data_IF_122062770122
#
_entry.id   IF_122062770122
#
_cell.length_a   1.000
_cell.length_b   1.000
_cell.length_c   1.000
_cell.angle_alpha   90.00
_cell.angle_beta   90.00
_cell.angle_gamma   90.00
#
_symmetry.space_group_name_H-M   'P 1'
#
loop_
_entity.id
_entity.type
_entity.pdbx_description
1 polymer ?
#
# COMPACT_ATOMS: atom_id res chain seq x y z
N UNK A 1 36.47 8.24 -47.99
CA UNK A 1 36.04 6.89 -47.43
C UNK A 1 36.61 5.95 -46.00
N UNK A 2 35.66 6.92 -45.37
CA UNK A 2 35.45 6.62 -43.98
C UNK A 2 34.68 5.11 -43.51
N UNK A 3 35.63 4.78 -42.94
CA UNK A 3 35.57 3.15 -42.09
C UNK A 3 33.84 3.29 -41.48
N UNK A 4 32.84 1.91 -41.81
CA UNK A 4 31.70 2.01 -41.13
C UNK A 4 31.79 1.87 -39.74
N UNK A 5 32.65 1.51 -39.27
CA UNK A 5 33.38 1.00 -37.60
C UNK A 5 32.96 2.90 -37.11
N UNK A 6 32.84 3.90 -37.37
CA UNK A 6 32.99 5.16 -36.29
C UNK A 6 31.29 5.61 -36.82
N UNK A 7 30.30 4.81 -37.34
CA UNK A 7 29.31 4.89 -37.22
C UNK A 7 28.48 4.34 -36.00
N UNK A 8 28.83 3.59 -35.73
CA UNK A 8 28.43 2.75 -34.55
C UNK A 8 28.50 3.19 -33.26
N UNK A 9 29.58 3.75 -32.75
CA UNK A 9 30.21 4.70 -31.98
C UNK A 9 29.30 6.02 -31.84
N UNK A 10 29.23 6.73 -32.73
CA UNK A 10 27.77 7.87 -32.73
C UNK A 10 26.70 7.50 -32.63
N UNK A 11 26.58 6.31 -32.21
CA UNK A 11 25.13 6.06 -32.37
C UNK A 11 24.29 5.40 -30.59
N UNK A 12 25.61 4.98 -30.46
CA UNK A 12 25.88 4.82 -28.59
C UNK A 12 25.67 6.12 -27.88
N UNK A 13 26.40 7.33 -28.64
CA UNK A 13 26.31 8.91 -28.05
C UNK A 13 25.37 9.27 -27.64
N UNK A 14 24.32 9.34 -29.45
CA UNK A 14 22.75 9.40 -29.45
C UNK A 14 21.79 8.62 -27.71
N UNK A 15 22.14 8.39 -27.29
CA UNK A 15 20.93 7.41 -26.45
C UNK A 15 20.89 8.60 -25.19
N UNK A 16 21.98 9.78 -24.88
CA UNK A 16 21.30 10.23 -24.06
C UNK A 16 19.55 11.30 -24.23
N UNK A 17 19.38 11.38 -25.59
CA UNK A 17 17.61 11.80 -25.78
C UNK A 17 16.70 10.16 -25.76
N UNK A 18 17.19 9.51 -25.16
CA UNK A 18 16.02 8.47 -25.17
C UNK A 18 15.89 7.78 -23.87
N UNK A 19 16.88 8.19 -22.79
CA UNK A 19 16.55 7.97 -21.62
C UNK A 19 15.39 8.56 -21.15
N UNK A 20 15.45 10.02 -21.21
CA UNK A 20 14.49 11.09 -21.06
C UNK A 20 13.45 11.46 -21.92
N UNK A 21 12.90 10.44 -22.89
CA UNK A 21 11.87 10.96 -23.66
C UNK A 21 10.81 9.86 -23.74
N UNK A 22 10.27 8.97 -22.97
CA UNK A 22 10.03 8.18 -22.77
C UNK A 22 8.97 8.03 -21.08
N UNK A 23 9.92 8.06 -20.10
CA UNK A 23 9.72 7.60 -18.82
C UNK A 23 8.51 8.77 -18.75
N UNK A 24 7.51 8.81 -19.15
CA UNK A 24 5.96 9.65 -18.10
C UNK A 24 6.07 9.65 -16.92
N UNK A 25 6.70 10.84 -16.30
CA UNK A 25 6.43 11.14 -14.78
C UNK A 25 5.61 11.10 -14.51
N UNK A 26 5.23 10.24 -14.09
CA UNK A 26 3.50 10.07 -13.16
C UNK A 26 3.91 10.45 -11.80
N UNK A 27 3.73 12.00 -12.06
CA UNK A 27 3.32 13.01 -10.91
C UNK A 27 2.33 13.02 -9.92
N UNK A 28 1.40 12.36 -10.35
CA UNK A 28 -0.46 12.11 -9.61
C UNK A 28 0.07 11.05 -8.53
N UNK A 29 0.34 9.82 -9.34
CA UNK A 29 0.70 8.64 -8.25
C UNK A 29 1.67 8.31 -7.20
N UNK A 30 2.69 9.48 -7.78
CA UNK A 30 3.75 9.51 -6.60
C UNK A 30 3.05 10.72 -5.60
N UNK A 31 2.73 12.00 -5.50
CA UNK A 31 2.12 12.57 -4.75
C UNK A 31 0.63 12.09 -4.10
N UNK A 32 0.33 10.89 -4.57
CA UNK A 32 -1.11 9.85 -3.92
C UNK A 32 -0.10 8.91 -3.00
N UNK A 33 1.06 8.96 -3.81
CA UNK A 33 1.53 7.82 -2.42
C UNK A 33 2.29 8.91 -1.20
N UNK A 34 2.94 9.58 -1.14
CA UNK A 34 3.33 10.69 -0.59
C UNK A 34 2.01 10.90 0.28
N UNK A 35 1.23 11.20 -0.07
CA UNK A 35 -0.45 11.73 0.45
C UNK A 35 -0.64 10.46 1.87
N UNK A 36 -0.26 9.12 1.02
CA UNK A 36 -0.72 8.05 1.48
C UNK A 36 0.01 7.68 3.09
N UNK A 37 1.59 7.80 2.92
CA UNK A 37 2.53 7.76 3.73
C UNK A 37 1.95 9.13 4.96
N UNK A 38 2.01 10.73 4.39
CA UNK A 38 1.79 11.71 5.16
C UNK A 38 0.65 11.19 6.39
N UNK A 39 -0.58 10.58 5.54
CA UNK A 39 -1.98 10.22 6.92
C UNK A 39 -1.14 9.44 7.64
N UNK A 40 -0.39 8.13 7.23
CA UNK A 40 0.13 7.53 7.80
C UNK A 40 0.49 8.10 9.31
N UNK A 41 1.76 8.49 8.91
CA UNK A 41 2.72 9.78 10.05
C UNK A 41 1.74 10.21 10.57
N UNK A 42 0.78 11.31 10.02
CA UNK A 42 0.19 11.92 10.89
C UNK A 42 -0.86 11.46 12.06
N UNK A 43 -1.07 10.00 11.73
CA UNK A 43 -1.56 8.72 12.89
C UNK A 43 -0.65 8.95 13.83
N UNK A 44 0.62 8.39 13.40
CA UNK A 44 1.71 7.88 14.50
C UNK A 44 2.03 9.58 15.59
N UNK A 45 1.92 10.88 15.09
CA UNK A 45 2.11 11.58 15.71
C UNK A 45 1.36 12.09 16.54
N UNK A 46 -0.20 11.71 15.93
CA UNK A 46 -1.05 11.90 17.19
C UNK A 46 -1.07 10.65 18.39
N UNK A 47 -0.71 9.58 18.02
CA UNK A 47 -0.28 8.17 19.17
C UNK A 47 0.88 8.99 19.82
N UNK A 48 1.82 9.47 19.26
CA UNK A 48 2.76 10.07 20.30
C UNK A 48 2.53 11.24 20.99
N UNK A 49 1.94 12.23 20.47
CA UNK A 49 1.40 13.36 21.51
C UNK A 49 0.68 13.20 22.50
N UNK A 50 -0.09 11.59 22.37
CA UNK A 50 -1.05 11.24 23.31
C UNK A 50 -0.41 10.58 24.42
N UNK A 51 0.76 9.74 23.98
CA UNK A 51 1.14 8.99 24.80
C UNK A 51 2.36 9.60 25.48
N UNK A 52 2.73 11.00 25.31
CA UNK A 52 3.38 11.89 25.71
C UNK A 52 2.92 13.00 26.91
N UNK A 53 1.36 12.83 26.68
CA UNK A 53 0.47 13.53 27.47
C UNK A 53 -0.20 14.72 27.01
N UNK A 54 0.18 15.42 25.71
CA UNK A 54 0.00 16.42 25.55
C UNK A 54 -1.55 16.41 25.48
N UNK A 55 -2.62 15.60 25.14
CA UNK A 55 -3.70 16.02 24.78
C UNK A 55 -4.47 15.44 26.49
N UNK A 56 -3.53 15.64 27.37
CA UNK A 56 -4.11 15.45 28.94
C UNK A 56 -5.26 16.50 29.49
N UNK A 57 -5.21 17.49 29.17
CA UNK A 57 -6.19 19.06 29.26
C UNK A 57 -7.41 18.30 28.28
N UNK A 58 -7.58 17.68 27.08
CA UNK A 58 -8.32 17.69 26.38
C UNK A 58 -9.10 16.70 26.39
N UNK A 59 -8.96 15.88 27.15
CA UNK A 59 -9.19 14.18 27.55
C UNK A 59 -10.02 14.80 28.71
N UNK A 60 -10.38 15.83 29.73
CA UNK A 60 -11.16 16.45 30.70
C UNK A 60 -12.62 17.33 29.51
N UNK A 61 -12.24 17.50 28.72
CA UNK A 61 -13.71 17.83 27.56
C UNK A 61 -14.07 16.95 26.85
N UNK A 62 -13.62 15.40 26.61
CA UNK A 62 -13.81 14.74 25.88
C UNK A 62 -13.11 14.33 24.65
N UNK A 63 -11.63 14.52 24.61
CA UNK A 63 -10.72 14.54 23.53
C UNK A 63 -10.04 13.12 22.97
N UNK A 64 -10.25 12.04 24.32
CA UNK A 64 -10.17 10.23 24.50
C UNK A 64 -10.74 10.30 22.97
N UNK A 65 -11.94 10.89 22.85
CA UNK A 65 -13.41 10.30 21.93
C UNK A 65 -12.89 10.79 20.21
N UNK A 66 -12.29 11.68 20.31
CA UNK A 66 -11.48 12.41 19.04
C UNK A 66 -10.51 11.85 18.57
N UNK A 67 -9.70 11.38 19.14
CA UNK A 67 -8.23 10.62 19.06
C UNK A 67 -8.62 9.29 18.56
N UNK A 68 -10.08 8.64 19.24
CA UNK A 68 -10.13 7.48 18.38
C UNK A 68 -11.00 7.56 17.33
N UNK A 69 -11.55 8.43 16.95
CA UNK A 69 -12.41 8.40 15.78
C UNK A 69 -11.29 9.09 14.49
N UNK A 70 -10.30 9.90 14.89
CA UNK A 70 -9.23 9.69 14.52
C UNK A 70 -8.73 8.71 13.40
N UNK A 71 -8.20 8.18 14.54
CA UNK A 71 -7.29 6.75 14.24
C UNK A 71 -8.22 5.69 13.20
N UNK A 72 -9.48 5.59 13.75
CA UNK A 72 -10.07 4.66 13.14
C UNK A 72 -10.66 5.75 11.12
N UNK A 73 -10.62 7.21 11.74
CA UNK A 73 -10.66 7.44 10.32
C UNK A 73 -9.49 7.13 9.45
N UNK A 74 -8.47 7.40 9.80
CA UNK A 74 -7.39 7.53 8.73
C UNK A 74 -7.04 5.97 8.61
N UNK A 75 -7.32 5.00 9.54
CA UNK A 75 -6.82 3.65 9.00
C UNK A 75 -8.41 3.12 8.30
N UNK A 76 -9.14 3.55 8.17
CA UNK A 76 -10.65 3.70 7.13
C UNK A 76 -9.66 4.23 5.96
N UNK A 77 -9.68 5.48 5.89
CA UNK A 77 -8.87 5.60 4.45
C UNK A 77 -7.85 4.75 3.77
N UNK A 78 -7.05 4.61 4.57
CA UNK A 78 -5.90 4.10 4.38
C UNK A 78 -6.32 2.88 3.58
N UNK A 79 -6.90 1.76 4.28
CA UNK A 79 -7.54 0.35 3.88
C UNK A 79 -8.24 0.43 2.69
N UNK A 80 -9.11 1.27 3.06
CA UNK A 80 -10.86 1.01 2.08
C UNK A 80 -10.40 1.94 0.32
N UNK A 81 -9.43 3.05 0.61
CA UNK A 81 -8.64 3.72 -0.65
C UNK A 81 -7.36 3.62 -1.06
N UNK A 82 -6.35 4.07 -0.29
CA UNK A 82 -5.37 4.22 -0.54
C UNK A 82 -4.41 2.99 -0.77
N UNK A 83 -4.62 1.40 -0.30
CA UNK A 83 -4.30 0.43 -0.71
C UNK A 83 -4.94 0.26 -1.84
N UNK A 84 -5.84 -0.13 -2.17
CA UNK A 84 -6.84 -0.15 -3.08
C UNK A 84 -6.47 0.54 -4.38
N UNK A 85 -6.08 1.75 -4.10
CA UNK A 85 -5.71 2.65 -5.24
C UNK A 85 -3.99 2.49 -5.69
N UNK A 86 -3.39 1.98 -4.76
CA UNK A 86 -1.76 1.49 -5.14
C UNK A 86 -1.99 0.69 -5.55
N UNK A 87 -2.73 -0.34 -5.23
CA UNK A 87 -2.67 -2.23 -6.10
C UNK A 87 -3.01 -1.54 -7.78
N UNK A 88 -3.83 -0.76 -7.98
CA UNK A 88 -4.52 -0.31 -9.48
C UNK A 88 -3.32 0.40 -9.91
N UNK A 89 -2.76 1.74 -9.18
CA UNK A 89 -1.75 2.20 -9.72
C UNK A 89 -0.48 1.48 -10.15
N UNK A 90 -0.42 0.54 -9.40
CA UNK A 90 0.90 -0.49 -9.44
C UNK A 90 0.84 -0.96 -10.93
N UNK A 91 0.29 -1.77 -10.43
CA UNK A 91 -0.68 -2.69 -11.81
C UNK A 91 -0.72 -1.82 -13.15
N UNK A 92 -0.68 -0.76 -13.31
CA UNK A 92 -1.01 0.22 -14.18
C UNK A 92 0.02 0.68 -14.31
N UNK A 93 1.19 1.49 -13.99
CA UNK A 93 2.72 1.62 -14.09
C UNK A 93 3.48 0.33 -14.91
N UNK A 94 3.16 -0.74 -13.96
CA UNK A 94 4.36 -2.15 -14.55
C UNK A 94 3.99 -2.52 -15.69
N UNK A 95 2.22 -2.85 -16.26
CA UNK A 95 1.67 -2.48 -17.96
C UNK A 95 2.64 -1.59 -18.70
N UNK A 96 3.03 -0.36 -18.29
CA UNK A 96 3.32 1.10 -19.42
C UNK A 96 5.38 0.78 -19.06
N UNK A 97 5.75 0.07 -18.09
CA UNK A 97 6.96 -0.55 -18.29
C UNK A 97 7.48 0.54 -17.11
N UNK A 98 6.92 1.32 -16.11
CA UNK A 98 7.48 2.25 -15.39
C UNK A 98 8.12 1.71 -14.35
N UNK A 99 9.05 1.61 -13.93
CA UNK A 99 10.03 1.01 -12.59
C UNK A 99 9.50 1.21 -10.98
N UNK A 100 8.61 2.40 -11.27
CA UNK A 100 7.73 3.33 -10.30
C UNK A 100 6.76 2.22 -9.23
N UNK A 101 6.31 1.19 -10.04
CA UNK A 101 5.30 0.25 -9.49
C UNK A 101 6.02 -0.18 -8.52
N UNK A 102 6.99 -0.99 -8.38
CA UNK A 102 7.58 -1.52 -7.16
C UNK A 102 8.03 -0.84 -5.84
N UNK A 103 8.08 0.24 -5.81
CA UNK A 103 7.79 1.28 -5.07
C UNK A 103 5.90 1.61 -4.12
N UNK A 104 5.43 1.40 -5.43
CA UNK A 104 3.90 1.44 -5.12
C UNK A 104 3.52 0.01 -4.20
N UNK A 105 3.98 -1.25 -4.83
CA UNK A 105 4.11 -2.20 -4.58
C UNK A 105 4.26 -2.43 -3.16
N UNK A 106 5.79 -1.97 -2.77
CA UNK A 106 6.46 -2.24 -1.20
C UNK A 106 5.54 -1.42 -0.12
N UNK A 107 4.82 -0.26 -0.42
CA UNK A 107 4.25 0.74 0.59
C UNK A 107 2.43 -0.19 0.57
N UNK A 108 2.27 -0.73 -0.01
CA UNK A 108 0.94 -1.33 0.02
C UNK A 108 0.87 -2.14 1.24
N UNK A 109 2.16 -3.26 1.87
CA UNK A 109 2.35 -3.70 3.16
C UNK A 109 2.08 -2.72 4.44
N UNK A 110 3.54 -1.70 4.52
CA UNK A 110 2.99 -1.30 5.69
C UNK A 110 2.06 -0.15 5.71
N UNK A 111 0.98 0.55 4.44
CA UNK A 111 -0.02 1.54 4.99
C UNK A 111 -0.92 -0.14 5.43
N UNK A 112 -1.14 -1.21 4.83
CA UNK A 112 -2.34 -1.61 4.97
C UNK A 112 -2.61 -2.40 6.44
N UNK A 113 -0.82 -2.78 6.89
CA UNK A 113 -0.79 -3.05 8.51
C UNK A 113 -1.22 -2.14 9.30
N UNK A 114 -0.36 -1.14 8.93
CA UNK A 114 -1.01 0.09 10.15
C UNK A 114 -2.57 1.11 9.97
N UNK A 115 -3.01 1.09 8.60
CA UNK A 115 -4.23 1.17 8.35
C UNK A 115 -5.08 0.02 9.71
N UNK A 116 -4.58 -1.32 9.28
CA UNK A 116 -5.71 -1.56 10.18
C UNK A 116 -5.20 -2.11 11.76
N UNK A 117 -3.75 -1.10 11.98
CA UNK A 117 -3.86 -0.96 13.23
C UNK A 117 -3.95 -0.07 13.84
N UNK A 118 -4.29 0.99 12.66
CA UNK A 118 -4.99 1.89 13.35
C UNK A 118 -6.38 2.15 13.23
N UNK A 119 -7.29 1.26 12.95
CA UNK A 119 -8.40 1.13 13.02
C UNK A 119 -8.44 0.28 14.31
N UNK A 120 -7.65 -0.72 14.76
CA UNK A 120 -7.52 -1.40 15.68
C UNK A 120 -7.49 -0.65 17.39
N UNK A 121 -6.50 0.27 17.63
CA UNK A 121 -6.35 0.99 18.91
C UNK A 121 -7.19 1.85 18.81
N UNK A 122 -8.30 1.93 17.73
CA UNK A 122 -9.28 3.23 17.55
C UNK A 122 -10.53 2.51 19.04
N UNK A 123 -10.47 1.13 19.17
CA UNK A 123 -10.81 1.13 20.35
C UNK A 123 -12.78 1.37 19.82
N UNK A 124 -13.09 1.77 18.85
CA UNK A 124 -14.52 1.67 18.10
C UNK A 124 -15.04 0.43 18.12
N UNK A 125 -16.54 0.90 18.60
CA UNK A 125 -17.61 -0.55 18.42
C UNK A 125 -17.35 -0.74 16.63
N UNK A 126 -17.56 -0.12 16.12
CA UNK A 126 -17.61 -0.32 14.66
C UNK A 126 -16.58 -1.08 13.72
N UNK A 127 -15.32 -1.04 14.49
CA UNK A 127 -14.45 -2.04 14.12
C UNK A 127 -14.50 -3.41 13.59
N UNK A 128 -15.83 -4.19 14.45
CA UNK A 128 -16.09 -5.81 14.46
C UNK A 128 -16.32 -5.79 13.16
N UNK A 129 -16.97 -4.80 12.13
CA UNK A 129 -17.56 -4.86 10.98
C UNK A 129 -16.70 -4.08 9.94
N UNK A 130 -15.63 -2.82 10.17
CA UNK A 130 -14.88 -1.85 9.50
C UNK A 130 -13.75 -3.03 9.22
N UNK A 131 -13.33 -3.65 10.23
CA UNK A 131 -11.59 -4.04 9.73
C UNK A 131 -11.72 -5.86 8.77
N UNK A 132 -12.74 -6.38 9.32
CA UNK A 132 -13.24 -7.65 8.51
C UNK A 132 -13.50 -7.39 7.09
N UNK A 133 -14.33 -6.24 6.84
CA UNK A 133 -14.48 -5.49 5.54
C UNK A 133 -13.54 -4.94 4.68
N UNK A 134 -12.48 -4.31 5.28
CA UNK A 134 -11.26 -3.45 4.76
C UNK A 134 -10.24 -4.97 4.38
N UNK A 135 -10.32 -6.29 5.24
CA UNK A 135 -9.99 -7.49 4.79
C UNK A 135 -9.95 -7.39 3.76
N UNK A 136 -11.52 -8.10 3.32
CA UNK A 136 -12.14 -8.88 2.16
C UNK A 136 -11.58 -8.10 1.25
N UNK A 137 -11.66 -6.70 1.22
CA UNK A 137 -11.79 -5.95 0.46
C UNK A 137 -10.28 -5.54 -0.72
N UNK A 138 -9.08 -6.05 0.11
CA UNK A 138 -7.85 -5.85 -0.09
C UNK A 138 -7.27 -7.29 -0.35
N UNK A 139 -8.10 -8.26 0.41
CA UNK A 139 -7.50 -9.79 -0.35
C UNK A 139 -8.26 -10.00 -1.24
N UNK A 140 -9.53 -9.22 -1.61
CA UNK A 140 -10.20 -9.54 -3.17
C UNK A 140 -9.26 -8.74 -4.26
N UNK A 141 -9.09 -7.27 -3.81
CA UNK A 141 -7.94 -6.80 -4.78
C UNK A 141 -6.86 -7.20 -5.26
N UNK A 142 -5.92 -7.78 -4.05
CA UNK A 142 -4.48 -8.68 -4.04
C UNK A 142 -5.19 -9.63 -4.86
N UNK A 143 -6.23 -10.86 -4.66
CA UNK A 143 -6.46 -12.14 -5.89
C UNK A 143 -6.85 -11.38 -7.28
N UNK A 144 -7.11 -10.27 -7.27
CA UNK A 144 -7.86 -10.25 -8.74
C UNK A 144 -5.99 -9.40 -9.09
N UNK A 145 -5.18 -8.49 -8.98
CA UNK A 145 -4.02 -8.51 -9.14
C UNK A 145 -3.18 -9.37 -9.43
N UNK A 146 -2.96 -10.41 -8.87
CA UNK A 146 -2.30 -11.76 -9.00
C UNK A 146 -2.74 -12.91 -10.06
N UNK A 147 -3.81 -13.12 -10.01
CA UNK A 147 -4.95 -13.02 -11.51
C UNK A 147 -4.19 -12.36 -12.67
N UNK A 148 -4.50 -11.52 -12.79
CA UNK A 148 -4.12 -10.27 -13.87
C UNK A 148 -2.24 -10.64 -13.90
N UNK A 149 -1.52 -10.35 -13.17
CA UNK A 149 -0.04 -11.23 -13.22
C UNK A 149 0.02 -12.47 -14.14
N UNK A 150 -0.47 -13.47 -13.22
CA UNK A 150 -0.36 -14.40 -14.05
C UNK A 150 -0.71 -14.70 -15.41
N UNK A 151 -1.73 -14.29 -15.73
CA UNK A 151 -2.54 -13.76 -17.28
C UNK A 151 -1.42 -13.25 -18.31
N UNK A 152 -0.77 -12.64 -18.03
CA UNK A 152 0.81 -12.02 -18.45
C UNK A 152 1.89 -12.47 -18.47
N UNK A 153 2.21 -13.37 -17.65
CA UNK A 153 3.00 -14.43 -17.67
C UNK A 153 2.67 -15.75 -18.84
N UNK A 154 1.62 -15.69 -18.86
CA UNK A 154 1.53 -17.17 -19.50
C UNK A 154 0.96 -16.70 -21.39
N UNK A 155 0.72 -14.96 -21.43
CA UNK A 155 0.98 -14.88 -22.74
C UNK A 155 2.45 -14.12 -23.00
N UNK A 156 3.47 -14.28 -22.36
CA UNK A 156 4.64 -14.18 -23.06
C UNK A 156 5.00 -12.79 -23.15
N UNK A 157 4.27 -12.08 -23.14
CA UNK A 157 4.37 -10.55 -23.68
C UNK A 157 5.91 -9.92 -22.97
N UNK A 158 5.97 -10.27 -21.72
CA UNK A 158 7.18 -9.74 -21.34
C UNK A 158 7.44 -10.90 -19.75
N UNK A 159 7.85 -11.85 -20.35
CA UNK A 159 7.59 -13.25 -19.14
C UNK A 159 8.61 -12.82 -17.87
N UNK A 160 9.93 -12.32 -17.83
CA UNK A 160 10.57 -11.83 -17.05
C UNK A 160 10.51 -10.61 -16.04
N UNK A 161 10.11 -9.73 -16.91
CA UNK A 161 9.39 -8.69 -15.60
C UNK A 161 7.89 -9.45 -15.76
N UNK A 162 6.99 -9.40 -15.67
CA UNK A 162 6.32 -10.25 -15.31
C UNK A 162 6.05 -11.87 -14.26
N UNK A 163 6.69 -12.36 -14.03
CA UNK A 163 7.47 -12.83 -13.46
C UNK A 163 8.37 -12.30 -11.94
N UNK A 164 8.91 -11.26 -11.97
CA UNK A 164 9.33 -10.48 -10.88
C UNK A 164 7.94 -9.77 -10.06
N UNK A 165 7.26 -9.24 -10.75
CA UNK A 165 5.60 -8.52 -10.56
C UNK A 165 5.29 -9.26 -9.44
N UNK A 166 4.72 -10.32 -10.60
CA UNK A 166 3.95 -12.01 -9.96
C UNK A 166 4.77 -12.12 -8.40
N UNK A 167 6.22 -12.60 -8.40
CA UNK A 167 6.46 -12.77 -7.17
C UNK A 167 6.82 -11.92 -5.98
N UNK A 168 6.77 -9.82 -6.48
CA UNK A 168 6.40 -9.50 -5.40
C UNK A 168 4.93 -9.46 -4.63
N UNK A 169 3.97 -9.81 -5.67
CA UNK A 169 2.62 -10.41 -4.56
C UNK A 169 2.63 -11.43 -4.51
N UNK A 170 3.68 -12.71 -4.81
CA UNK A 170 3.87 -13.67 -3.41
C UNK A 170 4.04 -13.29 -2.43
N UNK A 171 5.17 -12.50 -2.28
CA UNK A 171 5.73 -12.38 -1.28
C UNK A 171 4.55 -11.66 -0.24
N UNK A 172 3.89 -10.91 -0.70
CA UNK A 172 2.55 -9.78 -0.23
C UNK A 172 1.71 -11.38 0.26
N UNK A 173 1.13 -12.04 -0.28
CA UNK A 173 0.50 -12.81 0.19
C UNK A 173 0.74 -13.55 1.27
N UNK A 174 2.32 -14.01 1.71
CA UNK A 174 3.14 -14.75 2.83
C UNK A 174 2.57 -13.75 4.01
N UNK A 175 2.95 -12.55 3.76
CA UNK A 175 2.79 -11.27 4.84
C UNK A 175 1.40 -11.37 5.20
N UNK A 176 0.51 -11.15 4.34
CA UNK A 176 -1.21 -10.71 4.69
C UNK A 176 -1.49 -12.34 5.51
N UNK A 177 -1.04 -13.30 5.15
CA UNK A 177 -1.49 -14.67 5.75
C UNK A 177 -1.01 -14.54 7.59
N UNK A 178 0.71 -14.44 7.61
CA UNK A 178 1.15 -13.91 9.01
C UNK A 178 0.27 -13.05 9.15
N UNK A 179 -0.02 -12.03 8.86
CA UNK A 179 -1.00 -10.46 9.22
C UNK A 179 -1.98 -11.23 9.91
N UNK A 180 -3.06 -11.82 8.98
CA UNK A 180 -4.22 -12.63 9.14
C UNK A 180 -4.59 -13.36 10.10
N UNK A 181 -3.51 -14.35 10.50
CA UNK A 181 -3.61 -15.17 11.40
C UNK A 181 -3.13 -14.27 13.20
N UNK A 182 -2.10 -13.56 13.03
CA UNK A 182 -1.61 -12.28 14.07
C UNK A 182 -3.27 -12.11 14.19
N UNK A 183 -4.12 -11.05 13.90
CA UNK A 183 -5.27 -10.35 13.67
C UNK A 183 -6.18 -11.48 14.59
N UNK A 184 -6.33 -12.54 13.51
CA UNK A 184 -7.26 -13.74 14.60
C UNK A 184 -7.09 -13.92 15.75
N UNK A 185 -6.19 -14.59 15.81
CA UNK A 185 -5.99 -15.65 16.78
C UNK A 185 -5.61 -14.63 18.31
N UNK A 186 -4.57 -13.73 18.15
CA UNK A 186 -4.65 -12.78 19.22
C UNK A 186 -5.06 -12.03 19.95
N UNK A 187 -6.75 -11.56 18.73
CA UNK A 187 -7.19 -9.81 18.82
C UNK A 187 -8.88 -9.99 18.91
N UNK A 188 -9.16 -10.26 17.46
CA UNK A 188 -10.50 -10.71 16.85
C UNK A 188 -11.64 -11.52 17.63
N UNK A 189 -10.82 -12.92 18.17
CA UNK A 189 -11.16 -13.93 19.48
C UNK A 189 -11.93 -13.03 20.90
N UNK A 190 -10.36 -12.13 21.24
CA UNK A 190 -10.52 -11.59 22.79
C UNK A 190 -11.56 -10.14 22.74
N UNK A 191 -11.79 -9.74 21.48
CA UNK A 191 -12.87 -8.58 21.29
C UNK A 191 -13.64 -9.51 21.13
N UNK A 192 -14.27 -10.05 20.06
CA UNK A 192 -15.45 -10.87 20.11
C UNK A 192 -16.25 -11.49 21.78
N UNK A 193 -15.31 -12.59 22.15
CA UNK A 193 -15.68 -12.89 23.16
C UNK A 193 -16.58 -11.86 24.73
N UNK A 194 -15.47 -10.58 24.75
CA UNK A 194 -16.25 -9.38 25.20
C UNK A 194 -16.82 -8.33 24.80
N UNK A 195 -17.49 -8.69 23.38
CA UNK A 195 -18.47 -8.27 22.62
C UNK A 195 -19.77 -9.42 23.56
N UNK A 196 -19.97 -10.11 23.10
CA UNK A 196 -20.89 -11.55 23.34
C UNK A 196 -21.47 -11.48 24.91
N UNK A 197 -20.41 -10.82 25.82
CA UNK A 197 -20.67 -10.67 27.50
C UNK A 197 -21.68 -9.22 27.81
#
# INVERSE_FOLDING_TARGET
MFSNENKQGFKVLNGKDRLFDQRGFDLKSRLFLFFSIFLMLSAFIVIFLDNVGFFIYASQIGGEKLISWFLFAIGGIINFFCVPILYWSSFHKFKKGDEFWDSESFWILPLFFFGCFFQYLSNLPYIMVILPSSLILIFSVHIWVMSLSRELIVMDEQFENSAEYFRSFTYLTAYYLVLAVVIVFFDLFDKFENWIG
#
